data_IF_732626232892
#
_entry.id   IF_732626232892
#
_cell.length_a   1.000
_cell.length_b   1.000
_cell.length_c   1.000
_cell.angle_alpha   90.00
_cell.angle_beta   90.00
_cell.angle_gamma   90.00
#
_symmetry.space_group_name_H-M   'P 1'
#
loop_
_entity.id
_entity.type
_entity.pdbx_description
1 polymer ?
#
# COMPACT_ATOMS: atom_id res chain seq x y z
N UNK A 1 -8.81 -6.89 -6.14
CA UNK A 1 -9.87 -7.89 -6.53
C UNK A 1 -9.42 -9.48 -6.89
N UNK A 2 -8.53 -9.38 -8.17
CA UNK A 2 -8.07 -11.05 -8.39
C UNK A 2 -7.76 -11.62 -7.35
N UNK A 3 -6.26 -11.59 -6.77
CA UNK A 3 -6.24 -12.11 -5.63
C UNK A 3 -7.19 -12.29 -4.63
N UNK A 4 -7.77 -11.81 -4.46
CA UNK A 4 -9.33 -12.13 -3.24
C UNK A 4 -10.19 -13.14 -3.82
N UNK A 5 -10.19 -12.78 -5.29
CA UNK A 5 -11.38 -13.83 -5.96
C UNK A 5 -10.34 -15.07 -5.88
N UNK A 6 -9.20 -15.63 -6.46
CA UNK A 6 -8.10 -16.47 -6.35
C UNK A 6 -8.12 -17.35 -4.86
N UNK A 7 -7.34 -16.32 -4.46
CA UNK A 7 -7.59 -16.86 -2.78
C UNK A 7 -8.50 -17.68 -2.58
N UNK A 8 -9.86 -16.71 -2.17
CA UNK A 8 -11.11 -17.43 -1.93
C UNK A 8 -11.53 -18.91 -2.66
N UNK A 9 -11.44 -19.06 -4.37
CA UNK A 9 -11.68 -20.07 -4.48
C UNK A 9 -10.99 -21.40 -4.31
N UNK A 10 -9.18 -21.52 -3.84
CA UNK A 10 -8.48 -22.04 -3.31
C UNK A 10 -8.52 -22.36 -2.14
N UNK A 11 -8.61 -20.96 -1.06
CA UNK A 11 -8.62 -21.42 -0.14
C UNK A 11 -10.13 -22.27 -0.20
N UNK A 12 -11.31 -21.94 -0.31
CA UNK A 12 -12.90 -22.54 -0.30
C UNK A 12 -12.76 -24.24 -0.74
N UNK A 13 -11.19 -24.47 -1.74
CA UNK A 13 -11.23 -25.76 -1.89
C UNK A 13 -10.05 -26.72 -1.75
N UNK A 14 -9.84 -26.21 0.18
CA UNK A 14 -8.83 -27.05 1.14
C UNK A 14 -7.35 -26.96 0.10
N UNK A 15 -6.81 -25.64 -0.92
CA UNK A 15 -5.74 -25.87 -1.89
C UNK A 15 -4.54 -24.79 -0.88
N UNK A 16 -4.42 -25.03 0.08
CA UNK A 16 -3.59 -24.19 1.02
C UNK A 16 -1.93 -23.80 0.30
N UNK A 17 -1.84 -24.82 -0.25
CA UNK A 17 -0.26 -24.57 -1.29
C UNK A 17 -0.28 -23.53 -2.52
N UNK A 18 -1.94 -23.46 -3.16
CA UNK A 18 -2.12 -23.04 -3.83
C UNK A 18 -2.45 -21.23 -3.37
N UNK A 19 -2.70 -21.40 -2.30
CA UNK A 19 -3.16 -20.00 -1.78
C UNK A 19 -2.01 -19.33 -1.39
N UNK A 20 -0.67 -19.98 -1.11
CA UNK A 20 0.88 -19.52 -0.51
C UNK A 20 1.28 -19.02 -2.19
N UNK A 21 1.23 -19.67 -2.88
CA UNK A 21 2.04 -19.20 -4.48
C UNK A 21 1.18 -18.52 -4.82
N UNK A 22 0.00 -18.25 -4.76
CA UNK A 22 -0.72 -17.40 -5.63
C UNK A 22 -0.78 -15.58 -4.70
N UNK A 23 -0.61 -16.00 -3.46
CA UNK A 23 0.00 -14.33 -2.73
C UNK A 23 1.26 -14.37 -2.61
N UNK A 24 2.47 -14.76 -3.01
CA UNK A 24 4.00 -15.05 -3.84
C UNK A 24 4.03 -14.22 -5.35
N UNK A 25 2.93 -14.48 -6.02
CA UNK A 25 2.46 -14.00 -7.85
C UNK A 25 1.78 -13.16 -7.10
N UNK A 26 1.29 -12.76 -6.54
CA UNK A 26 0.34 -11.34 -6.45
C UNK A 26 0.93 -10.08 -5.73
N UNK A 27 2.08 -10.58 -5.09
CA UNK A 27 3.26 -9.56 -4.05
C UNK A 27 4.29 -8.99 -5.15
N UNK A 28 4.45 -10.39 -6.24
CA UNK A 28 5.85 -9.82 -7.25
C UNK A 28 5.04 -9.14 -8.01
N UNK A 29 3.52 -9.51 -8.88
CA UNK A 29 3.35 -8.44 -9.75
C UNK A 29 2.55 -7.14 -9.19
N UNK A 30 2.26 -7.02 -7.96
CA UNK A 30 2.08 -5.73 -7.20
C UNK A 30 3.07 -4.50 -7.15
N UNK A 31 4.47 -5.42 -6.87
CA UNK A 31 5.43 -4.78 -6.59
C UNK A 31 5.96 -4.13 -8.28
N UNK A 32 5.81 -5.26 -8.81
CA UNK A 32 6.35 -4.72 -9.94
C UNK A 32 5.68 -3.83 -10.66
N UNK A 33 4.52 -3.92 -10.88
CA UNK A 33 3.86 -2.57 -11.32
C UNK A 33 3.84 -1.57 -10.89
N UNK A 34 3.95 -1.75 -9.28
CA UNK A 34 3.79 0.15 -8.77
C UNK A 34 5.57 0.29 -8.85
N UNK A 35 6.30 -0.61 -8.86
CA UNK A 35 7.58 0.28 -9.26
C UNK A 35 7.87 0.73 -10.65
N UNK A 36 7.38 0.22 -11.89
CA UNK A 36 7.34 0.41 -13.47
C UNK A 36 6.09 1.76 -13.68
N UNK A 37 5.17 2.13 -12.43
CA UNK A 37 4.22 3.04 -12.51
C UNK A 37 5.02 4.39 -11.97
N UNK A 38 5.43 4.05 -11.10
CA UNK A 38 6.31 5.02 -10.18
C UNK A 38 7.58 5.35 -10.79
N UNK A 39 8.11 4.76 -11.94
CA UNK A 39 8.98 5.31 -12.79
C UNK A 39 8.61 5.76 -13.68
N UNK A 40 7.47 5.73 -14.83
CA UNK A 40 6.30 6.02 -15.57
C UNK A 40 6.51 7.66 -15.04
N UNK A 41 5.91 7.53 -13.90
CA UNK A 41 5.14 8.80 -13.22
C UNK A 41 6.58 10.05 -12.72
N UNK A 42 7.35 9.59 -12.61
CA UNK A 42 8.64 10.29 -11.90
C UNK A 42 9.37 10.58 -13.57
N UNK A 43 9.42 10.07 -15.00
CA UNK A 43 9.72 10.14 -16.36
C UNK A 43 8.85 11.56 -16.44
N UNK A 44 7.40 11.39 -16.54
CA UNK A 44 6.57 12.00 -17.11
C UNK A 44 5.63 12.89 -15.97
N UNK A 45 6.71 13.07 -15.62
CA UNK A 45 5.59 14.12 -13.75
C UNK A 45 5.32 15.87 -14.53
N UNK A 46 6.44 16.15 -15.52
CA UNK A 46 6.08 17.67 -16.35
C UNK A 46 5.08 17.38 -17.27
N UNK A 47 4.80 16.58 -18.37
CA UNK A 47 3.80 16.21 -18.93
C UNK A 47 2.59 15.79 -17.91
N UNK A 48 2.43 15.12 -17.13
CA UNK A 48 1.50 14.92 -16.00
C UNK A 48 0.97 15.76 -15.59
N UNK A 49 1.73 16.93 -15.02
CA UNK A 49 1.24 18.03 -14.09
C UNK A 49 0.91 18.69 -15.13
N UNK A 50 1.18 18.84 -16.03
CA UNK A 50 0.56 20.11 -17.30
C UNK A 50 -0.67 19.81 -17.96
N UNK A 51 -1.21 18.39 -17.59
CA UNK A 51 -2.30 18.09 -18.07
C UNK A 51 -3.38 18.42 -16.92
N UNK A 52 -3.14 18.82 -15.75
CA UNK A 52 -3.98 19.03 -14.49
C UNK A 52 -3.82 20.48 -14.30
N UNK A 53 -3.03 21.56 -14.78
CA UNK A 53 -3.16 22.56 -13.86
C UNK A 53 -1.39 23.28 -15.15
N UNK A 54 -2.27 24.48 -15.17
CA UNK A 54 -0.61 25.56 -16.17
C UNK A 54 -0.39 26.19 -15.27
N UNK A 55 -0.67 26.16 -13.86
CA UNK A 55 0.36 27.34 -12.95
C UNK A 55 1.46 26.43 -12.71
N UNK A 56 2.49 26.96 -12.44
CA UNK A 56 3.79 26.82 -12.21
C UNK A 56 4.33 26.06 -10.76
N UNK A 57 3.80 27.16 -10.38
CA UNK A 57 3.72 26.93 -8.55
C UNK A 57 3.01 25.48 -8.09
N UNK A 58 2.00 24.96 -8.67
CA UNK A 58 1.52 24.22 -7.89
C UNK A 58 2.04 22.75 -9.20
N UNK A 59 2.91 23.35 -10.26
CA UNK A 59 3.24 21.92 -10.72
C UNK A 59 4.55 21.57 -9.81
N UNK A 60 5.28 22.80 -9.30
CA UNK A 60 6.36 22.50 -8.59
C UNK A 60 6.20 21.90 -7.43
N UNK A 61 5.22 22.38 -6.66
CA UNK A 61 4.65 21.04 -5.63
C UNK A 61 4.05 20.16 -5.84
N UNK A 62 3.68 19.92 -6.42
CA UNK A 62 3.18 18.29 -7.90
C UNK A 62 4.53 17.91 -7.61
N UNK A 63 5.69 18.09 -8.32
CA UNK A 63 6.66 17.26 -8.54
C UNK A 63 7.39 16.79 -7.44
N UNK A 64 7.48 17.67 -6.26
CA UNK A 64 7.70 17.14 -5.05
C UNK A 64 7.29 16.25 -4.40
N UNK A 65 5.99 16.46 -4.40
CA UNK A 65 4.98 15.20 -4.03
C UNK A 65 5.38 13.86 -4.77
N UNK A 66 5.48 13.89 -5.75
CA UNK A 66 6.48 12.77 -6.61
C UNK A 66 7.16 11.89 -6.24
N UNK A 67 8.62 12.73 -6.20
CA UNK A 67 9.34 12.26 -5.30
C UNK A 67 9.49 11.93 -4.16
N UNK A 68 8.58 12.35 -3.51
CA UNK A 68 7.94 11.25 -1.95
C UNK A 68 7.41 10.24 -2.13
N UNK A 69 6.14 9.90 -2.78
CA UNK A 69 5.54 8.99 -3.09
C UNK A 69 5.90 8.24 -3.88
N UNK A 70 6.66 8.41 -5.17
CA UNK A 70 6.93 7.28 -5.88
C UNK A 70 7.74 6.10 -6.00
N UNK A 71 8.80 6.99 -5.21
CA UNK A 71 10.12 5.47 -4.75
C UNK A 71 9.25 4.67 -3.51
N UNK A 72 8.45 5.29 -3.23
CA UNK A 72 7.86 3.90 -1.67
C UNK A 72 6.47 3.36 -2.49
N UNK A 73 6.16 3.70 -3.40
CA UNK A 73 4.93 3.50 -3.77
C UNK A 73 4.80 2.02 -3.64
N UNK A 74 5.85 0.77 -3.76
CA UNK A 74 5.91 -0.38 -4.11
C UNK A 74 5.58 -0.93 -2.53
N UNK A 75 5.15 -0.12 -1.16
CA UNK A 75 5.24 -0.44 -0.21
C UNK A 75 3.87 -0.52 -0.28
N UNK A 76 2.92 0.26 -0.60
CA UNK A 76 1.13 0.66 -0.51
C UNK A 76 1.27 -0.97 -1.36
N UNK A 77 1.92 -1.08 -2.56
CA UNK A 77 1.64 -3.01 -2.85
C UNK A 77 1.14 -3.86 -2.70
N UNK A 78 2.41 -3.49 -1.36
CA UNK A 78 2.50 -5.29 -0.85
C UNK A 78 1.12 -5.17 0.27
N UNK A 79 1.30 -3.52 1.12
CA UNK A 79 0.03 -3.48 1.47
C UNK A 79 -1.23 -4.22 0.97
N UNK A 80 -1.60 -3.45 0.31
CA UNK A 80 -2.69 -3.57 -0.60
C UNK A 80 -2.71 -5.46 -0.91
N UNK A 81 -1.82 -5.83 -1.88
CA UNK A 81 -1.69 -7.41 -2.34
C UNK A 81 -1.62 -7.93 -1.26
N UNK A 82 -0.85 -7.81 0.51
CA UNK A 82 -1.55 -9.25 1.39
C UNK A 82 -3.07 -8.27 2.02
N UNK A 83 -3.48 -7.42 2.04
CA UNK A 83 -4.61 -7.38 2.59
C UNK A 83 -5.96 -8.32 1.52
N UNK A 84 -5.80 -7.84 0.07
CA UNK A 84 -6.70 -8.64 -1.00
C UNK A 84 -6.32 -10.34 -0.83
N UNK A 85 -5.43 -10.26 -0.53
CA UNK A 85 -5.22 -12.06 -0.11
C UNK A 85 -6.13 -12.73 1.33
N UNK A 86 -5.59 -11.88 2.30
CA UNK A 86 -5.97 -12.19 3.27
C UNK A 86 -8.07 -12.14 3.41
N UNK A 87 -8.01 -10.96 3.10
CA UNK A 87 -9.95 -11.23 2.69
C UNK A 87 -10.24 -12.45 2.03
N UNK A 88 -9.45 -12.68 0.91
CA UNK A 88 -9.91 -13.87 0.35
C UNK A 88 -9.70 -15.02 0.71
N UNK A 89 -9.42 -15.50 2.53
CA UNK A 89 -9.45 -16.49 3.11
C UNK A 89 -10.55 -16.04 4.35
N UNK A 90 -11.56 -15.10 4.21
CA UNK A 90 -12.98 -14.54 4.26
C UNK A 90 -12.34 -13.89 5.67
N UNK A 91 -11.48 -13.69 6.39
CA UNK A 91 -10.64 -12.29 7.29
C UNK A 91 -10.50 -11.55 7.22
N UNK A 92 -11.95 -10.39 6.81
CA UNK A 92 -11.89 -9.44 6.30
C UNK A 92 -10.99 -8.45 7.58
N UNK A 93 -11.48 -8.98 9.12
CA UNK A 93 -11.57 -7.60 10.14
C UNK A 93 -9.71 -7.41 10.14
N UNK A 94 -8.49 -8.47 10.34
CA UNK A 94 -7.14 -7.88 10.52
C UNK A 94 -6.68 -7.17 9.38
N UNK A 95 -6.87 -7.12 7.71
CA UNK A 95 -7.12 -5.97 7.10
C UNK A 95 -7.65 -4.40 7.74
N UNK A 96 -8.37 -4.59 7.90
CA UNK A 96 -9.52 -3.45 7.84
C UNK A 96 -8.96 -3.08 8.92
N UNK A 97 -8.75 -3.33 10.53
CA UNK A 97 -7.99 -2.83 12.02
C UNK A 97 -6.96 -2.33 11.42
N UNK A 98 -5.62 -3.18 10.21
CA UNK A 98 -4.28 -2.56 10.07
C UNK A 98 -4.27 -1.12 9.37
N UNK A 99 -5.59 -1.33 8.30
CA UNK A 99 -5.42 -0.03 7.31
C UNK A 99 -6.20 0.96 8.09
N UNK A 100 -7.11 0.73 9.05
CA UNK A 100 -7.51 2.07 9.83
C UNK A 100 -6.43 1.96 10.80
N UNK A 101 -5.45 1.40 11.49
CA UNK A 101 -4.66 1.58 12.40
C UNK A 101 -3.89 2.92 11.29
N UNK A 102 -2.90 2.27 10.37
CA UNK A 102 -1.85 2.11 9.89
C UNK A 102 -2.37 4.06 9.03
N UNK A 103 -3.77 3.87 8.11
CA UNK A 103 -3.63 4.88 7.12
C UNK A 103 -4.29 6.17 8.14
N UNK A 104 -5.55 6.10 8.80
CA UNK A 104 -6.24 6.71 9.72
C UNK A 104 -5.49 7.63 11.23
N UNK A 105 -5.76 6.41 11.86
CA UNK A 105 -5.29 6.65 13.45
C UNK A 105 -3.69 7.54 13.26
N UNK A 106 -2.92 6.61 12.55
CA UNK A 106 -1.16 6.84 12.50
C UNK A 106 -1.29 8.19 11.87
N UNK A 107 -2.15 8.83 10.73
CA UNK A 107 -2.01 10.15 10.27
C UNK A 107 -2.61 10.84 11.06
N UNK A 108 -3.57 11.18 11.78
CA UNK A 108 -3.90 12.16 12.76
C UNK A 108 -3.34 11.93 13.65
N UNK A 109 -2.60 11.06 14.35
CA UNK A 109 -1.40 11.09 15.36
C UNK A 109 0.02 12.05 14.76
N UNK A 110 0.51 11.79 13.34
CA UNK A 110 1.48 12.52 12.98
C UNK A 110 0.83 13.90 12.46
N UNK A 111 -0.35 14.37 12.38
CA UNK A 111 -0.74 15.99 12.27
C UNK A 111 -0.52 16.34 13.23
N UNK A 112 -1.04 15.52 14.58
CA UNK A 112 -1.23 16.58 15.78
C UNK A 112 0.11 16.70 16.41
N UNK A 113 0.81 15.75 16.39
CA UNK A 113 2.09 15.68 16.96
C UNK A 113 3.52 16.03 16.14
N UNK A 114 3.48 15.61 15.39
CA UNK A 114 4.80 15.56 14.47
C UNK A 114 4.80 16.46 13.48
N UNK A 115 3.69 17.20 12.54
CA UNK A 115 3.89 18.17 12.09
C UNK A 115 4.12 19.33 12.41
N UNK A 116 4.09 19.43 13.58
CA UNK A 116 4.52 21.07 14.22
C UNK A 116 6.10 20.98 14.15
N UNK A 117 6.97 19.92 14.14
CA UNK A 117 8.35 20.03 13.86
C UNK A 117 8.65 20.09 12.77
N UNK A 118 8.22 19.99 11.63
CA UNK A 118 8.57 20.36 10.02
C UNK A 118 7.99 21.57 9.65
N UNK A 119 8.93 22.22 9.00
CA UNK A 119 9.07 23.43 8.64
C UNK A 119 8.22 23.86 7.25
N UNK A 120 7.48 23.02 6.57
CA UNK A 120 7.03 23.03 5.57
C UNK A 120 6.00 22.09 5.18
N UNK A 121 5.54 21.97 3.89
CA UNK A 121 4.41 21.01 3.11
C UNK A 121 5.12 19.54 3.09
N UNK A 122 6.12 19.71 3.14
CA UNK A 122 6.87 17.93 3.38
C UNK A 122 6.90 17.68 4.51
N UNK A 123 6.72 17.78 5.46
CA UNK A 123 5.98 16.76 6.49
C UNK A 123 5.09 16.03 6.31
N UNK A 124 3.88 16.68 5.61
CA UNK A 124 2.85 16.48 5.02
C UNK A 124 2.98 14.97 3.70
N UNK A 125 4.21 15.25 2.94
CA UNK A 125 4.48 14.51 2.11
C UNK A 125 5.20 13.33 2.95
N UNK A 126 6.31 13.36 3.75
CA UNK A 126 7.00 12.59 4.64
C UNK A 126 5.33 11.42 5.05
N UNK A 127 4.74 12.00 5.60
CA UNK A 127 3.53 10.87 6.59
C UNK A 127 3.12 9.57 5.44
N UNK A 128 2.62 9.67 3.99
CA UNK A 128 2.14 8.70 3.61
C UNK A 128 2.99 7.56 3.53
N UNK A 129 4.41 8.10 2.72
CA UNK A 129 5.22 6.81 2.48
C UNK A 129 5.83 6.18 3.93
N UNK A 130 5.45 6.93 5.05
CA UNK A 130 5.53 6.44 6.22
C UNK A 130 4.53 5.53 6.93
N UNK A 131 3.43 5.95 6.61
CA UNK A 131 2.11 5.60 6.98
C UNK A 131 2.02 3.86 5.95
N UNK A 132 2.61 3.93 4.89
CA UNK A 132 2.56 2.65 4.13
C UNK A 132 3.36 1.67 4.18
N UNK A 133 4.64 2.14 4.94
CA UNK A 133 5.66 1.54 5.49
C UNK A 133 5.03 0.76 6.77
N UNK A 134 4.47 1.36 7.55
CA UNK A 134 3.71 0.92 8.45
C UNK A 134 2.80 -0.25 8.56
N UNK A 135 1.86 -0.44 7.89
CA UNK A 135 0.80 -0.89 7.53
C UNK A 135 1.32 -1.82 6.88
N UNK A 136 2.51 -1.77 5.68
CA UNK A 136 2.86 -2.52 4.65
C UNK A 136 3.91 -3.90 6.16
N UNK A 137 4.61 -3.00 7.33
CA UNK A 137 4.76 -4.14 7.96
C UNK A 137 4.31 -4.66 8.56
N UNK A 138 3.08 -4.44 9.16
CA UNK A 138 2.19 -4.85 9.93
C UNK A 138 1.34 -5.95 9.34
N UNK A 139 0.74 -5.58 8.38
CA UNK A 139 1.07 -6.85 7.21
C UNK A 139 1.22 -8.03 7.37
N UNK A 140 2.51 -7.98 6.24
CA UNK A 140 3.63 -9.01 6.68
C UNK A 140 4.04 -9.67 8.07
N UNK A 141 4.22 -9.15 9.55
CA UNK A 141 4.06 -9.43 10.55
C UNK A 141 3.16 -10.55 10.38
N UNK A 142 1.30 -9.81 10.30
CA UNK A 142 0.11 -10.97 10.11
C UNK A 142 0.38 -11.92 9.87
N UNK A 143 0.55 -11.80 7.97
CA UNK A 143 0.76 -13.01 7.13
C UNK A 143 1.78 -13.94 7.80
N UNK A 144 2.74 -13.79 8.39
CA UNK A 144 4.15 -14.26 8.99
C UNK A 144 3.14 -15.13 9.77
N UNK A 145 2.75 -15.07 10.93
CA UNK A 145 2.01 -15.83 11.88
C UNK A 145 1.61 -16.74 11.03
N UNK A 146 0.71 -16.77 9.98
CA UNK A 146 0.15 -18.00 9.15
C UNK A 146 -1.09 -18.14 9.97
N UNK A 147 -1.54 -17.47 10.87
CA UNK A 147 -3.00 -17.89 11.06
C UNK A 147 -4.09 -17.37 10.70
N UNK A 148 -3.85 -17.05 9.78
CA UNK A 148 -5.10 -16.58 8.48
C UNK A 148 -4.72 -17.77 7.49
N UNK A 149 -4.77 -18.69 7.42
CA UNK A 149 -4.31 -20.02 6.41
C UNK A 149 -4.82 -20.82 6.98
N UNK A 150 -5.15 -20.79 8.49
CA UNK A 150 -5.63 -21.81 9.32
C UNK A 150 -6.95 -22.15 8.44
N UNK A 151 -7.18 -23.30 7.91
CA UNK A 151 -9.04 -23.93 7.88
C UNK A 151 -9.59 -24.24 8.85
N UNK A 152 -10.59 -23.84 9.51
CA UNK A 152 -11.40 -24.59 10.12
C UNK A 152 -12.41 -25.05 9.78
N UNK A 153 -11.92 -26.23 9.87
CA UNK A 153 -12.67 -27.44 9.67
C UNK A 153 -14.23 -27.54 10.56
#
# INVERSE_FOLDING_TARGET
>A
MAATTFVGQNFGAGKIDRVKKGTFVTLGMCVIYTILTGILLLVFQDSIMHLFTGDETVIAYGKICMLYFCPFYWMLGILQGLAGTVRGTGKSVPPMVVLLVSLCLFRVVWIQFLLPFFSGIEGVFILYPVSWGLGALLMILYAWKGKWMEYHT
#
